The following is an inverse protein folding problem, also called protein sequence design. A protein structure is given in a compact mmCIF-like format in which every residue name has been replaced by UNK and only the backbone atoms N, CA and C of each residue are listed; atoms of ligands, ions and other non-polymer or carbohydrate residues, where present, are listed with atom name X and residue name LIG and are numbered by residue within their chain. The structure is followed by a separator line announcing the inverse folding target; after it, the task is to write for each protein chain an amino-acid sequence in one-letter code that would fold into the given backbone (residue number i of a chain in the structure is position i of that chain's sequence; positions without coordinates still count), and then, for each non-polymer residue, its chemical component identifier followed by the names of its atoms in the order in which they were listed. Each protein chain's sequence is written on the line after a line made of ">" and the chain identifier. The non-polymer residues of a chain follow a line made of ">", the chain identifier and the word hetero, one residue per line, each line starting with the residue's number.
data_IF_441523277996
#
_entry.id   IF_441523277996
#
_cell.length_a   1.000
_cell.length_b   1.000
_cell.length_c   1.000
_cell.angle_alpha   90.00
_cell.angle_beta   90.00
_cell.angle_gamma   90.00
#
_symmetry.space_group_name_H-M   'P 1'
#
loop_
_entity.id
_entity.type
_entity.pdbx_description
1 polymer ?
#
# COMPACT_ATOMS: atom_id res chain seq x y z
N UNK A 1 4.37 -6.39 -2.34
CA UNK A 1 3.37 -5.89 -1.44
C UNK A 1 3.63 -4.45 -1.06
N UNK A 2 2.57 -3.63 -1.21
CA UNK A 2 2.61 -2.17 -0.97
C UNK A 2 2.30 -1.61 0.61
N UNK A 3 2.76 -0.01 0.15
CA UNK A 3 2.44 0.24 1.98
C UNK A 3 1.17 -0.01 1.97
N UNK A 4 -0.44 -0.25 1.41
CA UNK A 4 -1.73 -0.18 1.86
C UNK A 4 -1.77 -1.90 2.97
N UNK A 5 -1.35 -2.97 2.70
CA UNK A 5 -1.84 -4.24 3.48
C UNK A 5 -0.74 -3.89 5.15
N UNK A 6 0.35 -2.57 5.22
CA UNK A 6 0.93 -2.93 6.26
C UNK A 6 0.39 -1.56 6.94
N UNK A 7 -0.21 -0.08 6.23
CA UNK A 7 -0.60 1.05 6.93
C UNK A 7 -1.86 0.77 7.09
N UNK A 8 -2.96 -0.30 6.24
CA UNK A 8 -4.33 -0.75 6.77
C UNK A 8 -4.55 -1.41 7.74
N UNK A 9 -3.56 -2.29 8.39
CA UNK A 9 -3.16 -3.35 9.22
C UNK A 9 -3.44 -2.15 10.66
N UNK A 10 -2.62 -1.39 10.48
CA UNK A 10 -1.96 0.09 11.38
C UNK A 10 -2.83 0.39 11.72
N UNK A 11 -4.04 1.44 10.73
CA UNK A 11 -4.94 1.83 11.04
C UNK A 11 -6.59 1.15 11.51
N UNK A 12 -5.98 0.13 10.82
CA UNK A 12 -7.35 -1.13 11.56
C UNK A 12 -7.50 -1.03 12.61
N UNK A 13 -5.83 -1.23 13.67
CA UNK A 13 -5.84 -1.83 15.10
C UNK A 13 -6.09 -0.86 15.95
N UNK A 14 -6.73 0.73 15.26
CA UNK A 14 -7.58 1.86 15.81
C UNK A 14 -9.16 1.51 16.60
N UNK A 15 -9.65 0.23 15.39
CA UNK A 15 -10.76 -0.15 15.64
C UNK A 15 -10.92 -1.63 16.56
N UNK A 16 -9.92 -1.58 16.96
CA UNK A 16 -9.97 -3.01 17.47
C UNK A 16 -10.36 -4.31 16.85
N UNK A 17 -10.70 -5.22 17.44
CA UNK A 17 -10.45 -6.75 16.89
C UNK A 17 -11.34 -6.94 15.60
N UNK A 18 -12.28 -6.51 16.01
CA UNK A 18 -13.17 -6.61 14.83
C UNK A 18 -12.67 -6.10 13.10
N UNK A 19 -11.25 -5.44 12.95
CA UNK A 19 -10.15 -5.56 11.85
C UNK A 19 -9.92 -6.75 11.23
N UNK A 20 -9.91 -7.23 12.31
CA UNK A 20 -9.57 -9.26 11.70
C UNK A 20 -10.35 -9.50 11.04
N UNK A 21 -11.47 -9.55 11.22
CA UNK A 21 -13.15 -10.18 10.54
C UNK A 21 -13.04 -9.36 9.08
N UNK A 22 -12.46 -8.07 9.25
CA UNK A 22 -12.96 -6.96 7.69
C UNK A 22 -11.56 -7.52 6.58
N UNK A 23 -10.24 -8.03 7.23
CA UNK A 23 -9.16 -8.19 7.10
C UNK A 23 -9.48 -9.56 6.52
N UNK A 24 -10.12 -10.58 6.95
CA UNK A 24 -10.23 -11.78 6.79
C UNK A 24 -11.26 -11.93 5.37
N UNK A 25 -12.64 -11.65 5.73
CA UNK A 25 -13.75 -11.80 4.85
C UNK A 25 -13.69 -10.52 4.01
N UNK A 26 -13.57 -9.57 3.99
CA UNK A 26 -13.08 -8.58 3.40
C UNK A 26 -12.13 -8.93 2.05
N UNK A 27 -11.15 -9.33 2.04
CA UNK A 27 -9.57 -9.74 1.50
C UNK A 27 -10.67 -10.59 0.90
N UNK A 28 -10.88 -11.92 1.00
CA UNK A 28 -11.07 -13.23 0.45
C UNK A 28 -12.67 -12.84 -0.54
N UNK A 29 -13.45 -11.96 0.25
CA UNK A 29 -14.53 -12.03 -0.55
C UNK A 29 -14.86 -10.60 -1.35
N UNK A 30 -14.50 -9.56 -0.92
CA UNK A 30 -13.97 -8.31 -1.90
C UNK A 30 -12.91 -8.42 -2.51
N UNK A 31 -11.42 -8.24 -2.00
CA UNK A 31 -10.50 -8.38 -2.58
C UNK A 31 -10.09 -9.26 -3.72
N UNK A 32 -10.25 -10.66 -3.50
CA UNK A 32 -9.86 -11.70 -4.27
C UNK A 32 -11.05 -11.85 -5.11
N UNK A 33 -11.88 -11.56 -5.28
CA UNK A 33 -13.25 -11.68 -5.97
C UNK A 33 -12.94 -10.64 -7.21
N UNK A 34 -13.02 -9.80 -6.51
CA UNK A 34 -12.27 -7.83 -7.23
C UNK A 34 -11.15 -8.20 -8.33
N UNK A 35 -10.47 -8.82 -7.83
CA UNK A 35 -8.71 -9.02 -8.58
C UNK A 35 -9.22 -10.29 -9.48
N UNK A 36 -9.40 -11.02 -9.72
CA UNK A 36 -9.96 -12.14 -10.32
C UNK A 36 -10.79 -12.12 -10.99
N UNK A 37 -11.69 -11.18 -10.92
CA UNK A 37 -12.86 -10.84 -12.04
C UNK A 37 -12.06 -9.68 -13.01
N UNK A 38 -10.95 -8.93 -12.07
CA UNK A 38 -10.71 -7.75 -13.18
C UNK A 38 -9.43 -8.21 -13.85
N UNK A 39 -9.10 -9.31 -13.61
CA UNK A 39 -8.04 -9.59 -14.28
C UNK A 39 -8.38 -10.60 -15.01
N UNK A 40 -9.15 -11.40 -14.91
CA UNK A 40 -9.92 -12.58 -15.92
C UNK A 40 -10.72 -11.54 -17.17
N UNK A 41 -11.24 -10.45 -17.01
CA UNK A 41 -11.82 -9.84 -17.61
C UNK A 41 -10.79 -8.98 -18.61
N UNK A 42 -9.83 -8.38 -18.16
CA UNK A 42 -8.78 -7.63 -18.68
C UNK A 42 -8.19 -8.57 -19.98
N UNK A 43 -7.63 -9.92 -19.41
CA UNK A 43 -7.17 -11.17 -19.98
C UNK A 43 -8.36 -11.16 -21.59
N UNK A 44 -9.49 -11.40 -21.40
CA UNK A 44 -10.27 -11.84 -22.13
C UNK A 44 -10.23 -10.48 -23.43
N UNK A 45 -10.00 -9.10 -22.86
CA UNK A 45 -9.86 -8.48 -23.53
C UNK A 45 -8.55 -7.70 -24.05
N UNK A 46 -7.73 -8.46 -24.46
CA UNK A 46 -6.09 -8.35 -24.79
C UNK A 46 -5.98 -7.45 -23.88
N UNK A 47 -5.53 -7.51 -22.37
CA UNK A 47 -4.79 -6.64 -21.82
C UNK A 47 -5.64 -5.16 -21.73
N UNK A 48 -7.01 -5.26 -22.07
CA UNK A 48 -7.44 -3.62 -21.80
C UNK A 48 -7.81 -3.28 -20.43
N UNK A 49 -7.40 -1.90 -20.26
CA UNK A 49 -7.57 -1.31 -18.72
C UNK A 49 -9.23 -1.68 -18.61
N UNK A 50 -9.49 -1.22 -17.36
CA UNK A 50 -10.74 -1.37 -16.73
C UNK A 50 -11.83 -0.72 -17.22
N UNK A 51 -11.12 1.05 -17.94
CA UNK A 51 -11.73 1.92 -18.28
C UNK A 51 -12.87 1.29 -19.96
N UNK A 52 -11.56 1.06 -20.55
CA UNK A 52 -11.97 0.03 -21.81
C UNK A 52 -12.84 -0.89 -21.82
N UNK A 53 -12.56 -1.76 -20.82
CA UNK A 53 -13.17 -2.66 -20.84
C UNK A 53 -14.76 -2.26 -20.03
N UNK A 54 -14.80 -1.58 -19.20
CA UNK A 54 -15.99 -0.83 -19.24
C UNK A 54 -17.25 -0.03 -20.08
N UNK A 55 -16.27 0.61 -21.14
CA UNK A 55 -16.90 1.33 -22.46
C UNK A 55 -16.69 0.34 -23.18
N UNK A 56 -16.49 -1.13 -23.79
CA UNK A 56 -17.36 -2.06 -23.96
C UNK A 56 -18.67 -2.81 -23.82
N UNK A 57 -19.06 -2.76 -22.52
CA UNK A 57 -19.99 -3.21 -21.74
C UNK A 57 -21.18 -2.11 -21.75
N UNK A 58 -20.74 -1.25 -21.05
CA UNK A 58 -21.45 -0.70 -20.54
C UNK A 58 -22.00 0.88 -21.30
N UNK A 59 -21.16 1.05 -22.24
CA UNK A 59 -20.95 2.19 -23.40
C UNK A 59 -19.97 3.41 -23.22
N UNK A 60 -20.17 4.22 -23.85
CA UNK A 60 -18.95 5.60 -23.68
C UNK A 60 -18.94 6.33 -22.70
N UNK A 61 -20.51 6.76 -22.31
CA UNK A 61 -20.72 7.36 -20.96
C UNK A 61 -19.80 7.01 -19.84
N UNK A 62 -20.16 5.79 -19.48
CA UNK A 62 -19.37 4.71 -18.60
C UNK A 62 -17.42 4.85 -18.33
N UNK A 63 -17.11 4.80 -19.86
CA UNK A 63 -16.03 4.82 -20.27
C UNK A 63 -15.47 6.16 -19.68
N UNK A 64 -16.15 7.67 -20.53
CA UNK A 64 -15.36 8.41 -19.55
C UNK A 64 -15.65 8.75 -17.78
N UNK A 65 -16.56 8.46 -17.61
CA UNK A 65 -16.34 8.39 -16.26
C UNK A 65 -15.47 7.63 -15.47
N UNK A 66 -14.98 6.34 -16.10
CA UNK A 66 -13.92 5.76 -15.38
C UNK A 66 -12.81 6.32 -15.80
N UNK A 67 -12.56 6.47 -16.95
CA UNK A 67 -10.78 7.60 -17.28
C UNK A 67 -10.77 8.33 -16.42
N UNK A 68 -11.97 9.22 -16.17
CA UNK A 68 -11.85 10.33 -14.84
C UNK A 68 -11.17 9.71 -13.46
N UNK A 69 -12.33 8.68 -13.12
CA UNK A 69 -11.60 8.35 -12.38
C UNK A 69 -10.70 7.57 -11.91
N UNK A 70 -9.93 6.76 -12.98
CA UNK A 70 -8.45 6.17 -12.61
C UNK A 70 -7.87 7.09 -12.65
N UNK A 71 -7.95 8.32 -13.26
CA UNK A 71 -6.60 9.65 -13.26
C UNK A 71 -6.56 9.92 -11.95
N UNK A 72 -7.63 9.94 -11.47
CA UNK A 72 -7.73 10.82 -9.89
C UNK A 72 -7.47 9.86 -9.00
N UNK A 73 -7.66 8.69 -8.97
CA UNK A 73 -7.49 7.09 -8.19
C UNK A 73 -5.66 7.21 -8.14
N UNK A 74 -5.27 7.15 -9.66
CA UNK A 74 -3.83 6.98 -9.63
C UNK A 74 -2.86 8.45 -9.02
N UNK A 75 -3.66 9.55 -9.09
CA UNK A 75 -2.87 11.13 -8.49
C UNK A 75 -2.96 10.42 -7.40
N UNK A 76 -3.61 10.11 -6.64
CA UNK A 76 -4.62 9.95 -4.92
C UNK A 76 -3.16 9.02 -4.75
N UNK A 77 -3.03 7.33 -5.35
CA UNK A 77 -2.50 6.27 -4.40
C UNK A 77 -0.72 7.04 -5.30
N UNK A 78 -0.28 8.11 -5.79
CA UNK A 78 1.20 8.26 -6.06
C UNK A 78 1.63 9.55 -5.03
N UNK A 79 0.20 9.87 -4.79
CA UNK A 79 0.95 11.18 -3.44
C UNK A 79 0.69 10.30 -2.24
N UNK A 80 0.39 9.18 -2.30
CA UNK A 80 -0.10 8.30 -1.06
C UNK A 80 1.53 7.71 -0.86
N UNK A 81 1.79 7.26 -2.16
CA UNK A 81 3.38 6.12 -2.28
C UNK A 81 4.42 7.36 -2.10
N UNK A 82 4.22 8.71 -2.37
CA UNK A 82 5.42 9.59 -2.21
C UNK A 82 5.23 10.23 -0.86
N UNK A 83 4.29 10.87 -0.23
CA UNK A 83 4.09 10.82 1.31
C UNK A 83 4.81 10.54 2.27
N UNK A 84 4.28 8.96 1.91
CA UNK A 84 4.00 7.85 3.43
C UNK A 84 5.40 7.90 3.36
N UNK A 85 6.77 7.24 2.33
CA UNK A 85 8.25 7.50 2.41
C UNK A 85 8.63 8.24 3.21
N UNK A 86 8.53 9.75 2.56
CA UNK A 86 9.19 10.96 3.14
C UNK A 86 8.79 11.09 4.29
N UNK A 87 7.83 10.72 5.03
CA UNK A 87 7.48 11.01 6.34
C UNK A 87 8.16 10.22 7.00
N UNK A 88 8.04 8.61 7.03
CA UNK A 88 8.56 7.73 7.32
C UNK A 88 10.57 8.03 7.51
N UNK A 89 11.34 8.92 6.22
CA UNK A 89 12.82 9.11 6.90
C UNK A 89 12.75 10.27 7.12
N UNK A 90 11.81 11.55 7.32
CA UNK A 90 12.03 12.55 8.09
C UNK A 90 11.77 11.81 9.70
N UNK A 91 10.83 10.96 10.16
CA UNK A 91 11.11 11.25 11.30
C UNK A 91 11.97 9.76 12.00
N UNK A 92 12.97 8.76 11.06
CA UNK A 92 14.15 8.50 11.29
C UNK A 92 14.89 9.69 11.25
N UNK A 93 14.94 10.89 10.67
CA UNK A 93 16.20 11.33 10.60
C UNK A 93 15.95 12.07 12.24
N UNK A 94 14.98 12.61 12.28
CA UNK A 94 14.77 13.08 14.03
C UNK A 94 15.22 11.97 14.92
N UNK A 95 14.02 10.82 14.89
CA UNK A 95 14.88 9.91 16.03
C UNK A 95 16.62 9.90 16.18
N UNK A 96 17.67 9.94 14.98
CA UNK A 96 18.79 9.58 14.80
C UNK A 96 19.68 11.26 15.53
N UNK A 97 18.39 11.84 15.45
CA UNK A 97 19.40 13.34 16.00
C UNK A 97 19.50 14.26 15.11
N UNK A 98 19.18 13.99 13.99
CA UNK A 98 19.39 14.98 12.52
C UNK A 98 18.41 16.34 12.93
N UNK A 99 19.39 17.62 11.88
CA UNK A 99 18.48 18.82 12.93
C UNK A 99 18.43 19.51 10.99
N UNK A 100 17.99 20.25 10.40
CA UNK A 100 17.80 21.17 9.48
C UNK A 100 17.16 20.47 8.21
N UNK A 101 17.66 20.52 7.07
CA UNK A 101 17.09 20.32 5.62
C UNK A 101 16.70 18.99 5.39
N UNK A 102 17.15 17.56 6.29
CA UNK A 102 16.84 16.25 6.24
C UNK A 102 15.67 16.08 7.02
N UNK A 103 15.58 17.38 8.01
CA UNK A 103 14.05 16.61 9.06
C UNK A 103 13.20 17.66 8.37
N UNK A 104 12.99 17.70 6.85
CA UNK A 104 11.95 18.75 6.37
C UNK A 104 11.20 17.46 5.09
N UNK A 105 9.85 17.41 5.37
CA UNK A 105 8.83 16.03 4.58
C UNK A 105 9.67 16.87 2.97
N UNK A 106 9.41 18.18 3.21
CA UNK A 106 9.32 18.90 1.24
C UNK A 106 10.63 18.45 0.72
N UNK A 107 11.86 18.39 1.57
CA UNK A 107 12.74 17.94 0.49
C UNK A 107 12.94 16.52 0.69
N UNK A 108 12.40 15.53 1.27
CA UNK A 108 12.14 14.13 0.75
C UNK A 108 11.47 13.92 -0.54
N UNK A 109 10.10 15.04 -0.32
CA UNK A 109 9.05 15.09 -1.26
C UNK A 109 9.57 15.32 -2.64
N UNK A 110 10.65 16.25 -2.81
CA UNK A 110 11.71 16.88 -4.21
C UNK A 110 12.18 15.68 -4.85
N UNK A 111 12.80 14.78 -3.97
CA UNK A 111 14.03 13.96 -4.12
C UNK A 111 13.27 12.40 -4.68
N UNK A 112 11.97 11.65 -3.86
CA UNK A 112 10.88 11.34 -4.20
C UNK A 112 10.50 11.51 -5.66
N UNK A 113 9.76 12.53 -6.27
CA UNK A 113 9.26 13.49 -7.59
C UNK A 113 10.24 12.94 -8.63
N UNK A 114 11.36 13.68 -8.08
CA UNK A 114 12.71 13.23 -9.20
C UNK A 114 12.89 12.01 -9.51
N UNK A 115 13.35 11.05 -8.69
CA UNK A 115 12.85 9.55 -8.62
C UNK A 115 11.59 9.08 -9.46
N UNK A 116 10.37 9.78 -9.26
CA UNK A 116 9.39 9.25 -10.70
C UNK A 116 9.47 9.65 -11.46
N UNK A 117 9.91 10.98 -11.50
CA UNK A 117 10.47 11.44 -13.12
C UNK A 117 11.35 10.97 -13.99
N UNK A 118 12.77 10.01 -13.27
CA UNK A 118 13.77 9.29 -13.84
C UNK A 118 13.00 8.17 -14.03
N UNK A 119 12.16 7.52 -13.00
CA UNK A 119 11.91 5.74 -13.46
C UNK A 119 10.81 5.91 -14.38
N UNK A 120 10.08 6.90 -14.73
CA UNK A 120 9.69 7.03 -16.04
C UNK A 120 10.22 6.84 -17.30
N UNK A 121 11.57 7.15 -17.38
CA UNK A 121 11.95 6.73 -18.75
C UNK A 121 12.80 5.25 -18.44
N UNK A 122 12.93 4.69 -17.37
CA UNK A 122 13.70 3.47 -17.08
C UNK A 122 12.69 2.01 -16.80
N UNK A 123 12.97 0.96 -18.02
CA UNK A 123 11.83 0.03 -18.23
C UNK A 123 11.95 -0.63 -16.51
N UNK A 124 11.18 -0.49 -15.78
CA UNK A 124 10.89 -0.99 -15.34
C UNK A 124 10.98 -2.96 -14.36
N UNK A 125 10.81 -3.74 -15.56
CA UNK A 125 11.26 -5.36 -15.64
C UNK A 125 12.19 -5.65 -15.27
N UNK A 126 13.57 -4.73 -15.91
CA UNK A 126 14.81 -4.60 -15.16
C UNK A 126 15.32 -5.00 -14.15
N UNK A 127 14.88 -4.07 -13.28
CA UNK A 127 14.97 -3.49 -12.03
C UNK A 127 13.86 -4.46 -10.97
N UNK A 128 12.87 -4.24 -11.25
CA UNK A 128 12.03 -5.50 -10.35
C UNK A 128 12.41 -6.51 -10.25
N UNK A 129 12.77 -7.11 -11.42
CA UNK A 129 13.24 -8.80 -11.18
C UNK A 129 14.15 -8.77 -10.05
N UNK A 130 15.16 -7.88 -10.16
CA UNK A 130 16.76 -7.94 -9.59
C UNK A 130 16.55 -7.63 -8.11
N UNK A 131 15.75 -6.45 -7.84
CA UNK A 131 15.56 -6.10 -6.45
C UNK A 131 14.43 -6.68 -5.97
N UNK A 132 13.29 -7.00 -6.39
CA UNK A 132 12.24 -7.41 -5.81
C UNK A 132 12.17 -8.31 -4.47
N UNK A 133 12.90 -9.57 -5.20
CA UNK A 133 13.55 -10.67 -3.86
C UNK A 133 14.44 -10.32 -2.85
N UNK A 134 14.50 -8.97 -2.96
CA UNK A 134 15.82 -8.65 -1.68
C UNK A 134 14.75 -7.59 -0.88
N UNK A 135 13.80 -7.16 -1.47
CA UNK A 135 12.61 -6.64 -0.36
C UNK A 135 11.83 -7.43 0.53
N UNK A 136 11.67 -8.77 -0.44
CA UNK A 136 10.66 -9.76 0.24
C UNK A 136 11.87 -10.16 0.94
N UNK A 137 12.65 -10.37 1.04
CA UNK A 137 13.33 -10.73 2.76
C UNK A 137 13.77 -9.73 3.40
N UNK A 138 13.86 -8.58 3.19
CA UNK A 138 13.68 -7.49 4.09
C UNK A 138 12.76 -7.37 4.88
N UNK A 139 11.61 -7.85 4.07
CA UNK A 139 9.98 -7.49 4.64
C UNK A 139 10.31 -8.61 6.11
N UNK A 140 10.32 -9.76 5.54
CA UNK A 140 10.80 -11.20 6.09
C UNK A 140 11.27 -11.08 7.42
N UNK A 141 12.42 -10.72 7.47
CA UNK A 141 13.20 -10.30 8.48
C UNK A 141 12.42 -8.80 9.09
N UNK A 142 11.74 -8.12 8.75
CA UNK A 142 10.94 -6.84 9.89
C UNK A 142 9.70 -7.63 10.36
N UNK A 143 9.25 -8.34 9.44
CA UNK A 143 7.68 -9.39 9.76
C UNK A 143 8.07 -10.52 11.35
N UNK A 144 9.14 -11.46 11.11
CA UNK A 144 10.09 -11.75 12.26
C UNK A 144 10.86 -11.09 13.28
N UNK A 145 11.53 -10.01 13.03
CA UNK A 145 11.80 -9.27 13.83
C UNK A 145 10.53 -8.53 14.92
N UNK A 146 9.64 -7.99 14.42
CA UNK A 146 8.47 -7.95 14.83
C UNK A 146 8.06 -8.76 16.07
N UNK A 147 7.54 -10.07 15.39
CA UNK A 147 7.29 -10.78 16.06
C UNK A 147 8.07 -11.45 17.82
N UNK A 148 9.28 -11.47 17.18
CA UNK A 148 10.57 -11.59 18.29
C UNK A 148 10.15 -10.93 19.34
N UNK A 149 10.31 -9.68 18.89
CA UNK A 149 9.84 -8.33 19.14
C UNK A 149 8.60 -8.25 20.70
N UNK A 150 7.83 -8.75 20.30
CA UNK A 150 5.94 -9.05 20.54
C UNK A 150 6.51 -9.73 21.66
N UNK A 151 6.61 -11.14 21.57
CA UNK A 151 6.95 -12.10 22.41
C UNK A 151 7.75 -12.23 23.62
N UNK A 152 9.24 -11.31 23.03
CA UNK A 152 10.47 -11.13 24.14
C UNK A 152 10.46 -9.75 25.01
N UNK A 153 8.96 -9.23 24.53
CA UNK A 153 9.22 -7.76 25.74
C UNK A 153 7.97 -7.97 26.65
N UNK A 154 8.62 -8.14 27.81
CA UNK A 154 6.89 -8.49 28.63
C UNK A 154 6.07 -6.61 29.06
N UNK A 155 6.60 -5.78 28.63
CA UNK A 155 5.85 -4.61 27.77
C UNK A 155 4.79 -4.81 27.07
N UNK A 156 4.71 -5.56 25.93
CA UNK A 156 3.69 -6.00 25.05
C UNK A 156 2.92 -7.06 25.94
N UNK A 157 1.45 -6.77 25.96
CA UNK A 157 0.88 -7.88 26.47
C UNK A 157 -0.23 -7.52 25.18
N UNK A 158 -0.40 -9.47 24.58
CA UNK A 158 -1.46 -9.46 23.79
C UNK A 158 -3.04 -9.45 24.21
N UNK A 159 -4.24 -8.49 24.21
CA UNK A 159 -5.05 -8.25 24.46
C UNK A 159 -5.68 -9.61 24.38
N UNK A 160 -6.53 -10.04 24.97
CA UNK A 160 -7.45 -11.24 24.78
C UNK A 160 -8.70 -10.25 23.65
N UNK A 161 -9.12 -11.25 22.69
CA UNK A 161 -9.76 -11.18 21.63
C UNK A 161 -11.12 -10.83 21.62
N UNK A 162 -11.68 -11.21 22.49
CA UNK A 162 -13.06 -11.50 23.03
C UNK A 162 -13.60 -10.43 24.22
N UNK A 163 -12.35 -10.18 25.14
CA UNK A 163 -12.76 -9.24 25.51
C UNK A 163 -12.93 -7.76 25.33
N UNK A 164 -12.12 -7.26 23.97
CA UNK A 164 -11.94 -6.12 24.12
C UNK A 164 -12.95 -5.64 22.66
N UNK A 165 -13.79 -7.01 22.26
CA UNK A 165 -14.50 -6.64 20.88
C UNK A 165 -16.00 -5.39 21.64
N UNK A 166 -16.02 -4.98 22.86
CA UNK A 166 -16.89 -3.97 23.12
C UNK A 166 -16.39 -2.74 23.67
N UNK A 167 -15.10 -2.56 23.18
CA UNK A 167 -14.26 -1.59 23.80
C UNK A 167 -13.99 -0.39 22.67
N UNK A 168 -15.25 -0.08 21.88
CA UNK A 168 -15.27 0.86 20.69
C UNK A 168 -16.31 2.17 20.99
#
# INVERSE_FOLDING_TARGET
>A
AGLGPIFGALQGALWGPVVFLWITFGTIFAGGVHDYFSGMMSERNDGASIAEVTGRYLGPVMQNIMRVFSVVLLIMVGTVFAVGPAGLIVTLCKNGGMSGLLTTTLFWLIIILAYYFIATFISIDAIIGKIYPLFGICLIIMAVGVIIGIFTNPAYTIPELWSNFHSM
#
